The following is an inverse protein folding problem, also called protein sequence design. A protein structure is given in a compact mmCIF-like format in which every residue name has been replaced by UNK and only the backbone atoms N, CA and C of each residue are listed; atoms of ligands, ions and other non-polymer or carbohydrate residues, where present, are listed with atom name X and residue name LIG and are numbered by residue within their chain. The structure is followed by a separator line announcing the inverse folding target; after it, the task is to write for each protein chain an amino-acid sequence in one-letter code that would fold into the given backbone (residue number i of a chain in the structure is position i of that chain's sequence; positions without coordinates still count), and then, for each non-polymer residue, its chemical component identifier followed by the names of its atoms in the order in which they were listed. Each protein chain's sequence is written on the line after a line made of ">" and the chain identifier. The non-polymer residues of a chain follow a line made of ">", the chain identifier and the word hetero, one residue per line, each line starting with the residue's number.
data_IF_136294169174
#
_entry.id   IF_136294169174
#
_cell.length_a   1.000
_cell.length_b   1.000
_cell.length_c   1.000
_cell.angle_alpha   90.00
_cell.angle_beta   90.00
_cell.angle_gamma   90.00
#
_symmetry.space_group_name_H-M   'P 1'
#
loop_
_entity.id
_entity.type
_entity.pdbx_description
1 polymer ?
#
# COMPACT_ATOMS: atom_id res chain seq x y z
N UNK A 1 16.05 -9.72 -16.34
CA UNK A 1 16.58 -8.28 -15.45
C UNK A 1 15.14 -8.06 -14.96
N UNK A 2 15.13 -8.24 -13.74
CA UNK A 2 14.03 -7.03 -13.10
C UNK A 2 13.94 -5.59 -13.45
N UNK A 3 12.83 -5.05 -13.95
CA UNK A 3 12.84 -3.55 -14.53
C UNK A 3 13.08 -3.09 -13.25
N UNK A 4 14.26 -1.99 -13.31
CA UNK A 4 14.62 -1.33 -12.72
C UNK A 4 13.21 0.06 -12.39
N UNK A 5 12.31 0.22 -11.45
CA UNK A 5 10.76 1.19 -11.43
C UNK A 5 11.61 2.11 -10.77
N UNK A 6 11.55 3.25 -11.28
CA UNK A 6 11.74 4.84 -10.41
C UNK A 6 11.00 5.56 -9.44
N UNK A 7 11.58 4.94 -8.76
CA UNK A 7 9.72 5.50 -7.26
C UNK A 7 10.29 7.03 -6.87
N UNK A 8 9.02 7.77 -7.12
CA UNK A 8 9.36 9.16 -6.84
C UNK A 8 9.90 9.48 -5.10
N UNK A 9 9.89 10.39 -4.37
CA UNK A 9 10.66 10.72 -3.26
C UNK A 9 9.11 10.80 -2.58
N UNK A 10 8.17 11.12 -2.82
CA UNK A 10 6.86 10.57 -1.94
C UNK A 10 6.69 8.69 -2.32
N UNK A 11 7.00 8.19 -3.15
CA UNK A 11 6.46 6.93 -2.91
C UNK A 11 7.67 6.38 -1.71
N UNK A 12 8.99 6.33 -1.93
CA UNK A 12 10.04 6.35 -0.77
C UNK A 12 9.56 6.79 0.65
N UNK A 13 9.74 7.67 0.61
CA UNK A 13 9.10 8.05 1.78
C UNK A 13 8.18 7.87 3.06
N UNK A 14 6.87 7.53 1.88
CA UNK A 14 5.60 6.85 2.25
C UNK A 14 5.67 5.70 3.00
N UNK A 15 6.52 4.60 2.06
CA UNK A 15 6.92 3.22 1.88
C UNK A 15 7.84 2.83 3.40
N UNK A 16 9.02 4.06 3.64
CA UNK A 16 9.04 4.05 4.81
C UNK A 16 8.24 4.41 6.07
N UNK A 17 7.43 5.39 6.00
CA UNK A 17 6.78 5.81 7.09
C UNK A 17 6.30 4.87 7.79
N UNK A 18 5.18 3.74 6.27
CA UNK A 18 4.29 2.59 6.97
C UNK A 18 5.64 1.25 7.96
N UNK A 19 6.48 1.28 6.93
CA UNK A 19 7.57 0.65 7.15
C UNK A 19 7.98 0.80 9.06
N UNK A 20 7.86 2.41 9.65
CA UNK A 20 8.33 2.58 10.95
C UNK A 20 7.14 2.47 11.74
N UNK A 21 5.78 2.58 11.07
CA UNK A 21 4.49 2.54 11.75
C UNK A 21 4.01 1.00 12.36
N UNK A 22 4.88 -0.26 11.22
CA UNK A 22 4.68 -1.64 11.34
C UNK A 22 5.38 -1.74 12.81
N UNK A 23 6.56 -1.11 12.65
CA UNK A 23 8.03 -1.61 13.45
C UNK A 23 7.22 -1.02 14.77
N UNK A 24 6.76 0.27 15.07
CA UNK A 24 5.74 0.95 15.91
C UNK A 24 4.94 0.17 17.01
N UNK A 25 4.13 -0.40 16.00
CA UNK A 25 3.12 -1.19 16.54
C UNK A 25 3.45 -2.52 16.93
N UNK A 26 4.30 -3.26 16.59
CA UNK A 26 5.22 -4.64 16.93
C UNK A 26 5.65 -4.22 18.17
N UNK A 27 6.33 -3.43 18.65
CA UNK A 27 7.04 -2.96 19.19
C UNK A 27 6.16 -2.37 20.52
N UNK A 28 5.20 -2.00 20.50
CA UNK A 28 4.00 -2.00 21.03
C UNK A 28 3.30 -2.85 21.74
N UNK A 29 3.29 -3.96 20.98
CA UNK A 29 2.69 -5.53 21.43
C UNK A 29 4.15 -5.99 21.51
N UNK A 30 4.84 -5.29 22.15
CA UNK A 30 6.33 -6.36 22.46
C UNK A 30 6.81 -7.89 21.97
N UNK A 31 6.33 -7.80 20.65
CA UNK A 31 6.52 -8.84 20.01
C UNK A 31 8.14 -9.12 19.26
N UNK A 32 8.59 -9.79 19.05
CA UNK A 32 9.84 -9.79 18.46
C UNK A 32 9.81 -9.66 16.43
N UNK A 33 10.75 -9.97 15.72
CA UNK A 33 10.52 -10.28 14.23
C UNK A 33 10.05 -11.48 14.37
N UNK A 34 10.74 -12.54 14.86
CA UNK A 34 10.84 -13.64 14.19
C UNK A 34 8.78 -13.65 15.10
N UNK A 35 8.34 -13.28 16.22
CA UNK A 35 7.19 -13.80 16.48
C UNK A 35 5.78 -12.92 15.23
N UNK A 36 6.14 -12.04 14.76
CA UNK A 36 5.17 -11.29 13.54
C UNK A 36 5.63 -11.92 12.54
N UNK A 37 7.14 -12.25 11.95
CA UNK A 37 6.98 -12.96 10.61
C UNK A 37 6.54 -14.59 11.15
N UNK A 38 6.44 -15.31 11.84
CA UNK A 38 5.65 -16.33 11.69
C UNK A 38 4.23 -16.24 11.89
N UNK A 39 3.40 -15.49 13.03
CA UNK A 39 1.89 -15.15 12.70
C UNK A 39 1.70 -14.81 11.05
N UNK A 40 2.47 -14.03 10.35
CA UNK A 40 2.40 -13.38 9.12
C UNK A 40 2.59 -14.47 7.86
N UNK A 41 3.07 -15.90 8.25
CA UNK A 41 3.92 -17.07 7.45
C UNK A 41 4.70 -16.18 6.73
N UNK A 42 5.28 -15.75 7.02
CA UNK A 42 6.71 -14.80 6.43
C UNK A 42 7.92 -15.29 6.70
N UNK A 43 8.92 -14.88 5.90
CA UNK A 43 10.57 -15.43 6.76
C UNK A 43 10.62 -14.14 7.38
N UNK A 44 11.47 -13.80 8.24
CA UNK A 44 12.01 -12.62 9.43
C UNK A 44 12.86 -11.62 8.41
N UNK A 45 13.44 -12.08 7.21
CA UNK A 45 14.33 -11.32 6.16
C UNK A 45 13.04 -10.89 5.25
N UNK A 46 11.57 -11.13 5.10
CA UNK A 46 10.54 -10.21 4.44
C UNK A 46 10.02 -9.44 5.65
N UNK A 47 10.11 -10.03 6.91
CA UNK A 47 9.54 -9.02 7.55
C UNK A 47 10.46 -7.55 7.51
N UNK A 48 11.55 -7.86 7.65
CA UNK A 48 12.88 -6.45 7.61
C UNK A 48 12.50 -5.32 6.45
N UNK A 49 12.57 -6.23 5.59
CA UNK A 49 12.30 -5.40 4.30
C UNK A 49 11.21 -4.46 4.46
N UNK A 50 10.09 -5.10 4.58
CA UNK A 50 8.47 -4.50 5.15
C UNK A 50 8.69 -3.65 5.82
N UNK A 51 9.68 -3.66 7.16
CA UNK A 51 9.71 -2.55 8.11
C UNK A 51 10.73 -1.32 8.06
N UNK A 52 11.60 -1.86 6.42
CA UNK A 52 12.53 -1.06 5.77
C UNK A 52 11.85 0.11 5.09
N UNK A 53 10.31 -0.44 4.33
CA UNK A 53 10.08 0.17 3.41
C UNK A 53 10.14 -0.28 2.12
N UNK A 54 10.81 -1.28 2.01
CA UNK A 54 11.76 -1.87 0.74
C UNK A 54 9.73 -2.27 -0.04
N UNK A 55 10.13 -1.24 -1.49
CA UNK A 55 8.92 -1.35 -2.35
C UNK A 55 9.38 -2.55 -3.21
N UNK A 56 9.76 -3.32 -3.49
CA UNK A 56 10.00 -4.72 -4.08
C UNK A 56 9.07 -5.77 -3.03
N UNK A 57 8.50 -5.34 -1.85
CA UNK A 57 7.50 -6.23 -1.13
C UNK A 57 6.02 -6.38 -1.53
N UNK A 58 5.53 -7.62 -1.42
CA UNK A 58 4.26 -7.60 -2.39
C UNK A 58 3.06 -7.04 -1.38
N UNK A 59 2.07 -6.10 -2.16
CA UNK A 59 1.41 -5.39 -1.60
C UNK A 59 0.63 -5.97 0.00
N UNK A 60 -0.04 -7.14 -0.62
CA UNK A 60 -0.86 -8.09 0.11
C UNK A 60 0.02 -8.80 1.66
N UNK A 61 1.02 -8.68 1.28
CA UNK A 61 2.22 -8.95 2.28
C UNK A 61 2.34 -7.78 3.86
N UNK A 62 2.23 -6.47 3.00
CA UNK A 62 2.52 -5.35 3.95
C UNK A 62 1.12 -5.28 4.70
N UNK A 63 -0.08 -5.03 3.79
CA UNK A 63 -0.90 -4.96 4.26
C UNK A 63 -1.64 -6.00 5.33
N UNK A 64 -1.19 -7.37 5.40
CA UNK A 64 -1.07 -8.43 6.44
C UNK A 64 -0.17 -8.24 7.75
N UNK A 65 0.55 -7.71 7.16
CA UNK A 65 1.85 -7.52 8.64
C UNK A 65 1.39 -6.46 9.07
N UNK A 66 0.32 -5.24 8.49
CA UNK A 66 0.65 -4.17 9.41
C UNK A 66 -1.04 -4.48 10.18
N UNK A 67 -1.79 -5.25 9.61
CA UNK A 67 -3.39 -5.48 10.22
C UNK A 67 -2.50 -6.31 11.87
N UNK A 68 -2.05 -7.26 11.25
CA UNK A 68 -1.61 -8.17 12.59
C UNK A 68 -0.54 -7.38 13.87
N UNK A 69 0.23 -6.71 13.53
CA UNK A 69 0.48 -5.54 14.21
C UNK A 69 0.03 -4.83 15.26
N UNK A 70 -1.24 -4.56 14.20
CA UNK A 70 -2.35 -3.76 14.86
C UNK A 70 -2.69 -1.93 14.40
N UNK A 71 -1.99 -2.13 12.68
CA UNK A 71 -2.07 -0.95 12.22
C UNK A 71 -2.94 -1.39 11.37
N UNK A 72 -4.12 -0.49 11.33
CA UNK A 72 -5.21 -1.22 10.61
C UNK A 72 -5.48 0.41 9.09
N UNK A 73 -4.89 0.08 8.38
CA UNK A 73 -4.59 1.43 7.44
C UNK A 73 -5.69 2.30 7.00
N UNK A 74 -6.86 1.60 7.09
CA UNK A 74 -8.49 2.15 6.60
C UNK A 74 -9.19 2.43 7.43
N UNK A 75 -8.95 1.96 8.80
CA UNK A 75 -9.84 2.35 9.56
C UNK A 75 -9.66 3.91 10.30
N UNK A 76 -11.11 4.00 10.04
CA UNK A 76 -11.99 5.33 10.41
C UNK A 76 -13.24 5.47 10.92
N UNK A 77 -13.76 5.52 11.67
CA UNK A 77 -14.82 6.76 12.27
C UNK A 77 -16.52 5.84 12.20
N UNK A 78 -15.94 4.61 12.16
CA UNK A 78 -17.19 3.39 12.67
C UNK A 78 -18.36 3.08 11.22
N UNK A 79 -17.64 3.29 10.29
CA UNK A 79 -17.94 2.68 8.57
C UNK A 79 -16.65 1.61 8.16
N UNK A 80 -17.30 0.53 7.89
CA UNK A 80 -16.74 -0.86 7.03
C UNK A 80 -16.10 -0.35 6.32
N UNK A 81 -15.20 -1.45 5.85
CA UNK A 81 -14.67 -1.50 4.34
C UNK A 81 -15.72 -1.69 3.15
N UNK A 82 -16.07 -2.60 3.31
CA UNK A 82 -18.03 -2.49 2.37
C UNK A 82 -17.93 -1.06 2.50
N UNK A 83 -18.53 -0.68 3.27
CA UNK A 83 -19.37 0.46 2.42
C UNK A 83 -18.56 1.65 2.75
N UNK A 84 -17.03 1.54 2.46
CA UNK A 84 -16.25 2.72 1.83
C UNK A 84 -15.91 1.90 0.51
N UNK A 85 -15.89 0.71 0.00
CA UNK A 85 -15.82 0.27 -1.35
C UNK A 85 -16.90 0.64 -2.31
N UNK A 86 -18.15 0.42 -1.58
CA UNK A 86 -19.51 0.78 -2.21
C UNK A 86 -19.70 2.32 -2.67
N UNK A 87 -19.16 3.56 -2.04
CA UNK A 87 -18.80 4.61 -2.28
C UNK A 87 -18.05 5.35 -3.31
N UNK A 88 -16.98 4.38 -3.35
CA UNK A 88 -15.95 4.79 -4.02
C UNK A 88 -16.48 4.04 -5.46
N UNK A 89 -17.33 3.05 -4.99
CA UNK A 89 -17.72 2.85 -6.82
C UNK A 89 -18.96 2.89 -7.39
N UNK A 90 -19.76 3.73 -6.51
CA UNK A 90 -20.45 4.26 -7.09
C UNK A 90 -20.09 5.75 -7.73
N UNK A 91 -19.07 6.40 -6.50
CA UNK A 91 -18.00 7.43 -7.85
C UNK A 91 -17.50 7.19 -9.11
N UNK A 92 -16.93 5.76 -9.03
CA UNK A 92 -16.25 5.45 -10.61
C UNK A 92 -17.52 4.68 -11.44
N UNK A 93 -18.81 4.48 -11.45
CA UNK A 93 -19.68 4.78 -11.84
C UNK A 93 -20.24 5.80 -12.55
N UNK A 94 -20.02 7.04 -11.73
CA UNK A 94 -20.55 8.25 -12.28
C UNK A 94 -19.36 8.48 -13.87
N UNK A 95 -17.91 8.23 -13.63
CA UNK A 95 -17.01 8.68 -14.28
C UNK A 95 -17.23 7.54 -15.69
N UNK A 96 -16.40 7.70 -16.63
CA UNK A 96 -16.76 7.07 -18.02
C UNK A 96 -16.00 5.92 -17.67
N UNK A 97 -16.34 5.26 -18.58
CA UNK A 97 -15.85 3.59 -18.14
C UNK A 97 -14.59 3.36 -18.66
N UNK A 98 -14.21 4.25 -19.59
CA UNK A 98 -12.83 4.48 -20.55
C UNK A 98 -12.45 5.78 -20.89
N UNK A 99 -11.16 6.40 -20.16
CA UNK A 99 -10.46 7.48 -20.20
C UNK A 99 -9.14 7.28 -21.57
N UNK A 100 -9.92 7.82 -22.89
CA UNK A 100 -9.04 8.25 -24.15
C UNK A 100 -7.89 9.37 -24.07
N UNK A 101 -7.10 9.87 -24.56
CA UNK A 101 -6.76 10.69 -25.02
C UNK A 101 -7.35 10.56 -26.32
N UNK A 102 -7.87 11.71 -27.10
CA UNK A 102 -8.31 12.03 -28.63
C UNK A 102 -6.49 12.65 -29.20
N UNK A 103 -5.91 11.65 -29.82
CA UNK A 103 -4.99 12.25 -30.75
C UNK A 103 -5.70 13.44 -31.36
N UNK A 104 -5.31 14.39 -31.02
CA UNK A 104 -5.45 15.74 -31.64
C UNK A 104 -4.26 15.85 -32.85
N UNK A 105 -4.62 15.42 -34.17
CA UNK A 105 -3.94 16.20 -34.73
C UNK A 105 -3.77 17.76 -34.74
N UNK A 106 -2.96 18.06 -34.18
CA UNK A 106 -3.18 19.57 -34.26
C UNK A 106 -2.77 20.23 -36.40
N UNK A 107 -3.61 20.49 -36.73
CA UNK A 107 -3.21 20.71 -38.28
C UNK A 107 -2.90 22.20 -37.86
N UNK A 108 -1.93 22.31 -38.00
CA UNK A 108 -1.10 23.37 -37.75
C UNK A 108 -1.08 24.06 -39.12
N UNK A 109 -2.39 24.49 -39.88
CA UNK A 109 -2.42 24.97 -41.08
C UNK A 109 -2.66 26.80 -41.26
N UNK A 110 -2.02 27.58 -40.32
CA UNK A 110 -1.71 28.97 -40.11
C UNK A 110 -0.28 29.10 -40.36
#
# INVERSE_FOLDING_TARGET
>A
MATSRHYSAYSRNAARLLGMQIRLCRKEKRWTETELASRAGISRATLQKIEKGDMSCKLGLVFEVAYLAGLELFRNDGESLDSKQERVNDKLLLLPKSIRERRQEVDDDF
#
